data_IF_405394964106
#
_entry.id   IF_405394964106
#
_cell.length_a   1.000
_cell.length_b   1.000
_cell.length_c   1.000
_cell.angle_alpha   90.00
_cell.angle_beta   90.00
_cell.angle_gamma   90.00
#
_symmetry.space_group_name_H-M   'P 1'
#
loop_
_entity.id
_entity.type
_entity.pdbx_description
1 polymer ?
#
# COMPACT_ATOMS: atom_id res chain seq x y z
N UNK A 1 13.41 -22.31 -26.61
CA UNK A 1 11.57 -22.30 -26.92
C UNK A 1 11.44 -21.44 -26.16
N UNK A 2 10.81 -20.02 -26.92
CA UNK A 2 10.70 -18.90 -26.31
C UNK A 2 9.36 -18.32 -26.17
N UNK A 3 8.65 -18.46 -25.03
CA UNK A 3 7.60 -18.04 -24.95
C UNK A 3 7.68 -16.54 -24.43
N UNK A 4 6.82 -15.79 -25.61
CA UNK A 4 6.09 -14.57 -25.69
C UNK A 4 5.44 -14.46 -24.52
N UNK A 5 5.74 -14.20 -23.69
CA UNK A 5 4.16 -13.66 -22.62
C UNK A 5 3.56 -12.47 -23.25
N UNK A 6 2.15 -12.44 -23.83
CA UNK A 6 1.52 -11.18 -24.11
C UNK A 6 1.36 -10.71 -23.01
N UNK A 7 1.19 -8.80 -23.26
CA UNK A 7 0.70 -8.44 -22.31
C UNK A 7 -0.87 -8.51 -21.79
N UNK A 8 -1.63 -8.73 -20.16
CA UNK A 8 -3.06 -8.58 -20.00
C UNK A 8 -3.32 -7.28 -20.34
N UNK A 9 -3.92 -7.41 -21.35
CA UNK A 9 -4.76 -6.40 -21.47
C UNK A 9 -6.45 -6.01 -20.88
N UNK A 10 -6.16 -5.59 -19.56
CA UNK A 10 -7.35 -5.05 -18.52
C UNK A 10 -8.27 -4.47 -19.95
N UNK A 11 -9.41 -5.02 -20.00
CA UNK A 11 -10.76 -4.18 -20.70
C UNK A 11 -11.22 -2.90 -20.40
N UNK A 12 -11.28 -1.92 -21.14
CA UNK A 12 -12.29 -0.94 -21.48
C UNK A 12 -11.40 0.54 -20.57
N UNK A 13 -10.55 0.90 -21.02
CA UNK A 13 -10.57 2.72 -21.56
C UNK A 13 -11.31 3.97 -21.19
N UNK A 14 -12.00 3.95 -20.01
CA UNK A 14 -12.62 5.28 -19.57
C UNK A 14 -12.08 6.47 -19.71
N UNK A 15 -12.50 6.93 -20.79
CA UNK A 15 -11.40 8.01 -20.85
C UNK A 15 -11.74 9.22 -20.04
N UNK A 16 -10.89 9.65 -18.53
CA UNK A 16 -11.13 10.79 -17.98
C UNK A 16 -10.45 10.60 -16.85
N UNK A 17 -10.17 9.66 -16.17
CA UNK A 17 -8.95 9.36 -14.63
C UNK A 17 -7.34 9.06 -15.04
N UNK A 18 -6.73 8.98 -14.26
CA UNK A 18 -5.57 9.31 -14.22
C UNK A 18 -5.62 7.40 -13.89
N UNK A 19 -4.82 6.53 -14.43
CA UNK A 19 -4.71 5.17 -13.78
C UNK A 19 -4.39 5.14 -12.24
N UNK A 20 -5.01 4.09 -11.60
CA UNK A 20 -4.57 4.35 -10.35
C UNK A 20 -3.13 3.94 -10.00
N UNK A 21 -2.43 3.11 -10.63
CA UNK A 21 -1.14 2.53 -11.02
C UNK A 21 -0.73 2.37 -12.39
N UNK A 22 0.62 3.26 -13.05
CA UNK A 22 1.39 2.70 -14.30
C UNK A 22 3.10 2.47 -13.94
N UNK A 23 2.60 1.18 -14.66
CA UNK A 23 4.38 1.16 -14.69
C UNK A 23 4.57 1.43 -16.26
N UNK A 24 6.00 1.85 -16.62
CA UNK A 24 6.48 2.32 -17.54
C UNK A 24 7.89 1.22 -17.85
N UNK A 25 8.40 0.36 -18.68
CA UNK A 25 9.22 -0.31 -18.95
C UNK A 25 10.18 -0.42 -17.39
N UNK A 26 9.89 -0.58 -16.62
CA UNK A 26 10.14 -0.52 -15.46
C UNK A 26 11.42 -1.82 -15.36
N UNK A 27 12.88 -1.58 -14.89
CA UNK A 27 13.59 -2.30 -14.26
C UNK A 27 14.28 -1.84 -13.31
N UNK A 28 14.75 -3.00 -12.55
CA UNK A 28 15.19 -3.02 -11.03
C UNK A 28 16.49 -3.98 -10.70
N UNK A 29 17.76 -3.99 -10.75
CA UNK A 29 18.27 -4.37 -9.76
C UNK A 29 19.05 -3.80 -8.39
N UNK A 30 19.41 -4.71 -7.57
CA UNK A 30 20.03 -4.28 -6.40
C UNK A 30 21.79 -4.27 -6.48
N UNK A 31 21.83 -3.30 -5.72
CA UNK A 31 23.43 -2.40 -6.40
C UNK A 31 24.68 -4.02 -5.81
N UNK A 32 25.34 -4.08 -6.69
CA UNK A 32 26.41 -5.20 -6.52
C UNK A 32 25.93 -6.37 -6.94
N UNK A 33 24.58 -6.48 -7.22
CA UNK A 33 23.84 -8.05 -7.39
C UNK A 33 24.23 -8.19 -9.34
N UNK A 34 24.89 -7.68 -9.86
CA UNK A 34 25.01 -7.72 -11.52
C UNK A 34 23.65 -8.42 -11.95
N UNK A 35 22.57 -8.94 -11.29
CA UNK A 35 21.63 -9.59 -11.68
C UNK A 35 20.42 -8.53 -11.59
N UNK A 36 19.17 -8.40 -12.74
CA UNK A 36 18.34 -7.58 -12.40
C UNK A 36 16.97 -8.49 -11.78
N UNK A 37 16.17 -7.92 -10.93
CA UNK A 37 15.24 -8.38 -10.10
C UNK A 37 14.07 -8.23 -11.01
N UNK A 38 13.88 -7.12 -12.03
CA UNK A 38 12.86 -6.53 -12.75
C UNK A 38 13.60 -6.24 -13.93
N UNK A 39 12.94 -6.91 -15.34
CA UNK A 39 13.55 -6.53 -16.47
C UNK A 39 11.58 -5.86 -17.22
N UNK A 40 11.70 -4.64 -17.89
CA UNK A 40 11.33 -3.75 -18.95
C UNK A 40 9.42 -4.37 -18.35
N UNK A 41 9.57 -3.93 -17.01
CA UNK A 41 7.52 -4.36 -16.18
C UNK A 41 7.17 -2.79 -17.30
N UNK A 42 6.05 -3.76 -17.73
CA UNK A 42 4.88 -2.33 -17.91
C UNK A 42 3.61 -2.99 -17.86
N UNK A 43 3.26 -2.14 -16.63
CA UNK A 43 1.66 -3.01 -16.19
C UNK A 43 1.02 -1.40 -16.07
N UNK A 44 -0.50 -1.53 -16.37
CA UNK A 44 -1.30 -0.15 -15.95
C UNK A 44 -2.34 -1.02 -15.09
N UNK A 45 -3.19 -0.56 -14.29
CA UNK A 45 -4.14 -0.76 -13.20
C UNK A 45 -4.83 0.49 -13.14
N UNK A 46 -6.39 0.79 -13.52
CA UNK A 46 -7.44 1.17 -13.30
C UNK A 46 -7.79 1.61 -12.33
N UNK A 47 -8.29 2.78 -11.58
CA UNK A 47 -9.17 2.97 -10.46
C UNK A 47 -10.29 1.49 -10.57
N UNK A 48 -10.41 0.92 -9.40
CA UNK A 48 -11.23 -0.04 -8.80
C UNK A 48 -10.81 -1.31 -9.47
N UNK A 49 -9.84 -1.54 -9.89
CA UNK A 49 -9.11 -2.97 -10.60
C UNK A 49 -8.51 -3.67 -9.10
N UNK A 50 -8.66 -4.95 -9.16
CA UNK A 50 -7.96 -5.74 -8.39
C UNK A 50 -7.12 -6.86 -9.04
N UNK A 51 -5.68 -6.13 -8.73
CA UNK A 51 -4.80 -6.86 -9.37
C UNK A 51 -4.02 -8.14 -8.45
N UNK A 52 -4.19 -9.31 -8.74
CA UNK A 52 -3.15 -10.40 -8.33
C UNK A 52 -1.86 -10.43 -8.93
N UNK A 53 -0.86 -10.83 -8.17
CA UNK A 53 0.43 -10.48 -8.74
C UNK A 53 1.45 -11.94 -7.98
N UNK A 54 1.27 -13.00 -9.19
CA UNK A 54 1.52 -14.31 -8.47
C UNK A 54 2.86 -15.02 -9.23
N UNK A 55 3.85 -15.73 -8.75
CA UNK A 55 4.90 -16.58 -9.21
C UNK A 55 5.90 -16.91 -7.65
N UNK A 56 6.86 -17.03 -8.24
CA UNK A 56 8.02 -17.95 -7.26
C UNK A 56 8.51 -17.32 -6.21
N UNK A 57 8.68 -17.52 -5.03
CA UNK A 57 9.78 -16.80 -4.37
C UNK A 57 10.66 -16.16 -4.77
N UNK A 58 11.41 -14.79 -4.69
CA UNK A 58 12.47 -14.55 -5.97
C UNK A 58 12.06 -13.84 -6.88
N UNK A 59 10.68 -14.05 -7.27
CA UNK A 59 10.34 -13.28 -9.20
C UNK A 59 10.01 -11.60 -8.67
N UNK A 60 10.54 -11.15 -7.86
CA UNK A 60 10.87 -9.34 -8.18
C UNK A 60 8.98 -9.02 -7.84
N UNK A 61 8.50 -10.13 -6.98
CA UNK A 61 6.88 -9.64 -6.28
C UNK A 61 6.69 -8.43 -5.51
N UNK A 62 7.51 -8.65 -4.51
CA UNK A 62 7.81 -7.71 -3.21
C UNK A 62 8.68 -6.49 -3.48
N UNK A 63 9.62 -6.48 -4.56
CA UNK A 63 10.44 -5.76 -4.98
C UNK A 63 9.72 -4.28 -6.27
N UNK A 64 8.36 -5.15 -7.01
CA UNK A 64 7.44 -4.55 -7.59
C UNK A 64 6.35 -3.27 -6.84
N UNK A 65 6.30 -4.41 -5.96
CA UNK A 65 5.31 -3.60 -4.36
C UNK A 65 6.08 -2.20 -3.97
N UNK A 66 7.42 -2.50 -3.58
CA UNK A 66 8.15 -1.70 -3.16
C UNK A 66 8.46 -0.33 -4.03
N UNK A 67 8.58 -0.68 -4.99
CA UNK A 67 8.81 0.64 -6.08
C UNK A 67 7.41 1.58 -6.09
N UNK A 68 6.10 0.52 -6.66
CA UNK A 68 4.88 1.34 -6.49
C UNK A 68 4.65 1.90 -4.86
N UNK A 69 5.10 1.57 -4.11
CA UNK A 69 5.41 2.12 -2.90
C UNK A 69 6.25 3.93 -2.48
N UNK A 70 7.06 3.88 -3.43
CA UNK A 70 8.31 4.78 -3.68
C UNK A 70 9.08 4.49 -2.68
N UNK A 71 9.37 2.83 -1.96
CA UNK A 71 10.31 2.29 -1.17
C UNK A 71 11.21 1.69 -1.43
N UNK A 72 11.87 1.66 -3.20
CA UNK A 72 12.41 1.61 -3.82
C UNK A 72 12.60 2.24 -5.46
N UNK A 73 13.88 3.05 -5.59
CA UNK A 73 13.59 3.60 -7.01
C UNK A 73 14.19 2.69 -7.78
N UNK A 74 13.25 2.46 -9.47
CA UNK A 74 13.36 1.94 -10.53
C UNK A 74 14.75 2.41 -11.20
N UNK A 75 15.70 1.29 -11.83
CA UNK A 75 16.98 1.86 -12.17
C UNK A 75 16.48 2.16 -13.94
N UNK A 76 15.36 1.62 -14.10
CA UNK A 76 15.13 2.39 -15.49
C UNK A 76 13.49 2.21 -15.41
N UNK A 77 13.36 3.33 -16.48
CA UNK A 77 11.39 3.44 -17.02
C UNK A 77 11.37 4.43 -15.71
N UNK A 78 9.73 4.20 -15.81
CA UNK A 78 9.33 5.18 -14.65
C UNK A 78 7.80 4.42 -13.52
N UNK A 79 7.22 5.21 -12.71
CA UNK A 79 6.30 4.73 -12.35
C UNK A 79 5.39 6.17 -11.75
N UNK A 80 4.38 5.75 -12.17
CA UNK A 80 3.18 6.73 -11.58
C UNK A 80 2.02 6.19 -10.56
N UNK A 81 1.59 6.81 -9.25
CA UNK A 81 0.27 6.37 -8.99
C UNK A 81 -0.22 7.34 -8.72
N UNK A 82 -2.08 7.61 -9.23
CA UNK A 82 -2.80 8.34 -9.57
C UNK A 82 -2.10 9.51 -10.09
N UNK A 83 -1.51 9.46 -11.41
CA UNK A 83 -0.81 10.50 -12.14
C UNK A 83 0.62 11.04 -11.57
N UNK A 84 0.89 10.44 -10.15
CA UNK A 84 1.88 11.01 -9.37
C UNK A 84 3.22 10.38 -9.34
N UNK A 85 4.25 10.97 -8.77
CA UNK A 85 5.20 9.78 -8.38
C UNK A 85 5.07 8.80 -7.11
N UNK A 86 5.14 7.90 -7.26
CA UNK A 86 5.46 6.74 -5.95
C UNK A 86 4.99 7.57 -4.00
N UNK A 87 6.05 8.33 -4.09
CA UNK A 87 6.52 9.15 -2.62
C UNK A 87 5.19 10.05 -2.28
N UNK A 88 5.03 10.63 -3.96
CA UNK A 88 3.77 11.78 -3.22
C UNK A 88 2.95 11.41 -3.05
N UNK A 89 2.23 10.03 -4.18
CA UNK A 89 1.06 9.49 -3.45
C UNK A 89 1.02 8.99 -2.07
N UNK A 90 2.15 8.15 -2.02
CA UNK A 90 2.08 7.89 -0.36
C UNK A 90 2.20 8.91 0.78
N UNK A 91 3.00 10.24 0.30
CA UNK A 91 2.86 11.19 1.62
C UNK A 91 1.40 11.76 1.45
N UNK A 92 0.56 12.21 0.37
CA UNK A 92 -0.51 12.65 0.34
C UNK A 92 -1.87 11.91 0.65
N UNK A 93 -1.38 10.21 0.82
CA UNK A 93 -2.60 9.35 1.40
C UNK A 93 -2.93 8.71 0.33
N UNK A 94 -2.79 8.60 -0.76
CA UNK A 94 -3.22 8.19 -1.87
C UNK A 94 -2.94 6.25 -1.72
N UNK A 95 -2.10 6.05 -0.88
CA UNK A 95 -1.68 4.57 -0.61
C UNK A 95 -1.91 4.19 0.33
N UNK A 96 -2.48 3.26 0.88
CA UNK A 96 -3.06 2.49 2.06
C UNK A 96 -1.51 0.89 2.05
N UNK A 97 -0.94 0.35 2.75
CA UNK A 97 -0.17 -0.67 2.55
C UNK A 97 -0.17 -1.59 4.07
N UNK A 98 -0.61 -2.48 3.50
CA UNK A 98 -0.35 -3.94 4.67
C UNK A 98 0.83 -4.47 4.77
N UNK A 99 2.09 -4.34 5.02
CA UNK A 99 3.15 -5.49 5.30
C UNK A 99 2.98 -7.31 5.34
N UNK A 100 3.53 -7.84 5.15
CA UNK A 100 3.91 -9.18 5.09
C UNK A 100 4.20 -9.84 6.17
N UNK A 101 5.06 -9.26 6.96
CA UNK A 101 5.34 -9.18 8.46
C UNK A 101 5.37 -8.18 8.89
N UNK A 102 5.02 -7.96 10.57
CA UNK A 102 4.40 -6.76 11.64
C UNK A 102 5.37 -7.40 12.90
N UNK A 103 6.10 -8.02 13.05
CA UNK A 103 6.73 -8.59 14.30
C UNK A 103 7.29 -7.31 14.71
N UNK A 104 8.19 -6.93 14.42
CA UNK A 104 8.92 -5.72 15.56
C UNK A 104 7.46 -4.13 15.66
N UNK A 105 6.88 -4.23 15.21
CA UNK A 105 5.27 -3.22 15.46
C UNK A 105 4.59 -4.30 16.94
N UNK A 106 4.40 -5.15 17.28
CA UNK A 106 3.85 -5.85 18.02
C UNK A 106 4.81 -5.58 20.03
N UNK A 107 5.93 -4.80 19.31
CA UNK A 107 6.67 -4.52 20.90
C UNK A 107 6.12 -3.70 21.38
N UNK A 108 5.65 -2.62 21.05
CA UNK A 108 5.12 -1.28 21.43
C UNK A 108 4.03 -1.73 22.12
N UNK A 109 3.77 -0.51 23.47
CA UNK A 109 2.39 -0.98 24.61
C UNK A 109 1.49 -0.01 23.85
N UNK A 110 1.01 0.22 22.51
CA UNK A 110 -0.19 0.98 21.53
C UNK A 110 -1.03 -0.07 21.57
N UNK A 111 -2.13 0.34 21.49
CA UNK A 111 -3.40 0.06 21.56
C UNK A 111 -3.48 -0.29 20.17
N UNK A 112 -4.95 -1.29 19.58
CA UNK A 112 -5.38 -1.27 18.42
C UNK A 112 -5.70 0.10 17.64
N UNK A 113 -6.55 1.02 18.52
CA UNK A 113 -7.02 1.99 17.95
C UNK A 113 -5.86 3.24 17.84
N UNK A 114 -4.97 2.93 18.68
CA UNK A 114 -3.85 4.19 18.28
C UNK A 114 -2.81 3.64 17.21
N UNK A 115 -2.66 2.46 16.84
CA UNK A 115 -2.13 1.95 15.66
C UNK A 115 -3.13 2.48 14.26
N UNK A 116 -4.35 2.39 14.52
CA UNK A 116 -5.25 2.88 13.01
C UNK A 116 -5.20 4.04 13.11
N UNK A 117 -5.14 5.10 14.42
CA UNK A 117 -4.92 6.35 14.29
C UNK A 117 -3.83 7.35 13.39
N UNK A 118 -2.53 6.41 13.96
CA UNK A 118 -1.45 6.64 13.39
C UNK A 118 -1.07 7.37 12.20
N UNK A 119 -2.01 7.07 10.70
CA UNK A 119 -1.43 7.83 9.71
C UNK A 119 -2.22 9.42 9.32
N UNK A 120 -3.05 9.43 10.67
CA UNK A 120 -3.94 10.80 10.88
C UNK A 120 -3.22 11.90 11.55
N UNK A 121 -1.97 11.22 11.94
CA UNK A 121 -1.08 11.99 12.97
C UNK A 121 0.51 12.71 11.49
N UNK A 122 0.24 12.11 10.40
CA UNK A 122 1.20 12.45 9.49
C UNK A 122 0.61 14.08 9.20
N UNK A 123 1.51 14.89 9.14
CA UNK A 123 1.77 16.46 8.80
C UNK A 123 1.31 16.95 9.93
N UNK A 124 1.15 16.90 10.71
CA UNK A 124 0.28 17.13 11.97
C UNK A 124 1.27 17.40 13.11
N UNK A 125 1.40 18.85 13.64
CA UNK A 125 2.27 19.48 14.51
C UNK A 125 2.09 18.77 15.83
N UNK A 126 3.15 18.08 16.65
CA UNK A 126 3.35 17.24 17.63
C UNK A 126 2.68 17.72 18.82
N UNK A 127 2.13 18.83 18.87
CA UNK A 127 0.96 18.40 19.58
C UNK A 127 -0.53 18.80 19.02
N UNK A 128 -0.90 19.06 17.78
CA UNK A 128 -1.92 18.76 17.58
C UNK A 128 -2.57 17.44 17.63
N UNK A 129 -3.66 17.87 17.79
CA UNK A 129 -4.68 16.22 17.74
C UNK A 129 -5.39 16.22 16.10
N UNK A 130 -5.84 15.06 15.50
CA UNK A 130 -6.80 14.49 14.47
C UNK A 130 -8.13 15.24 14.85
N UNK A 131 -8.59 16.06 13.82
CA UNK A 131 -9.67 16.32 13.47
C UNK A 131 -10.87 15.74 13.63
N UNK A 132 -11.82 16.15 14.04
CA UNK A 132 -13.15 14.73 13.90
C UNK A 132 -13.26 14.06 12.42
N UNK A 133 -13.21 14.87 11.50
CA UNK A 133 -13.26 13.43 10.49
C UNK A 133 -11.95 12.86 10.48
N UNK A 134 -11.07 12.77 10.89
CA UNK A 134 -9.92 11.90 11.14
C UNK A 134 -10.81 10.60 12.48
N UNK A 135 -10.97 11.25 13.35
CA UNK A 135 -11.45 10.20 14.31
C UNK A 135 -12.41 9.40 13.61
N UNK A 136 -13.80 10.03 12.61
CA UNK A 136 -14.64 9.17 12.21
C UNK A 136 -14.10 8.35 11.33
N UNK A 137 -13.36 8.66 10.65
CA UNK A 137 -12.63 7.75 9.47
C UNK A 137 -11.99 6.61 10.12
N UNK A 138 -10.99 7.21 11.50
CA UNK A 138 -10.60 5.79 12.70
C UNK A 138 -11.80 4.98 13.01
N UNK A 139 -12.87 5.39 13.51
CA UNK A 139 -14.02 4.74 13.98
C UNK A 139 -14.57 3.79 12.99
N UNK A 140 -14.91 4.23 11.87
CA UNK A 140 -15.24 3.91 10.47
C UNK A 140 -14.73 2.33 10.36
N UNK A 141 -12.75 2.85 9.92
CA UNK A 141 -12.25 1.44 9.82
C UNK A 141 -12.10 0.84 11.07
N UNK A 142 -12.47 0.91 12.17
CA UNK A 142 -12.01 -0.09 13.36
C UNK A 142 -13.74 -0.73 13.54
N UNK A 143 -15.18 -0.44 12.82
CA UNK A 143 -15.96 -0.64 12.27
C UNK A 143 -16.15 -1.99 11.48
N UNK A 144 -15.41 -1.56 10.23
CA UNK A 144 -15.59 -2.35 9.43
C UNK A 144 -14.75 -3.32 9.29
N UNK A 145 -13.53 -3.35 9.94
CA UNK A 145 -13.05 -4.52 10.15
C UNK A 145 -12.82 -5.37 11.02
N UNK A 146 -13.98 -5.12 11.85
CA UNK A 146 -14.38 -5.74 13.52
C UNK A 146 -13.21 -5.83 14.27
N UNK A 147 -12.59 -4.50 14.31
CA UNK A 147 -11.50 -4.23 15.32
C UNK A 147 -12.54 -3.47 16.65
N UNK A 148 -13.81 -3.11 16.79
CA UNK A 148 -14.22 -2.56 17.78
C UNK A 148 -14.04 -2.73 19.17
N UNK A 149 -14.44 -4.13 19.23
CA UNK A 149 -14.46 -5.61 20.21
C UNK A 149 -13.16 -5.33 21.14
N UNK A 150 -11.98 -4.95 20.68
CA UNK A 150 -10.59 -5.17 20.48
C UNK A 150 -9.85 -4.14 20.50
N UNK A 151 -10.51 -2.58 20.41
CA UNK A 151 -9.77 -1.30 19.82
C UNK A 151 -8.99 -0.84 20.92
N UNK A 152 -8.81 -1.17 22.54
CA UNK A 152 -8.30 -1.00 23.74
C UNK A 152 -7.13 -1.42 23.87
N UNK A 153 -7.25 -3.08 23.64
CA UNK A 153 -6.43 -3.64 23.30
C UNK A 153 -4.85 -3.50 22.92
N UNK A 154 -3.89 -3.87 23.61
CA UNK A 154 -2.52 -3.72 23.31
C UNK A 154 -1.98 -4.23 21.79
N UNK A 155 -1.75 -3.91 21.20
CA UNK A 155 -1.27 -4.82 19.72
C UNK A 155 -0.60 -6.47 19.80
N UNK A 156 0.10 -5.78 20.88
CA UNK A 156 0.93 -7.07 20.67
C UNK A 156 0.40 -8.38 21.60
N UNK A 157 -1.08 -7.61 21.96
CA UNK A 157 -1.49 -9.15 22.37
C UNK A 157 -2.89 -9.42 22.01
N UNK A 158 -3.26 -9.22 20.52
CA UNK A 158 -4.35 -9.78 19.75
C UNK A 158 -3.97 -10.75 19.09
N UNK A 159 -4.65 -11.58 18.51
CA UNK A 159 -4.42 -12.95 17.44
C UNK A 159 -4.05 -12.22 15.98
N UNK A 160 -3.40 -13.26 15.10
CA UNK A 160 -2.57 -13.04 14.04
C UNK A 160 -4.12 -12.63 13.35
N UNK A 161 -4.58 -12.86 13.37
CA UNK A 161 -5.62 -12.98 12.26
C UNK A 161 -6.83 -11.25 12.97
N UNK A 162 -6.97 -10.84 13.95
CA UNK A 162 -7.24 -9.51 14.53
C UNK A 162 -6.40 -8.93 14.36
N UNK A 163 -4.67 -9.01 14.50
CA UNK A 163 -3.34 -8.21 13.91
C UNK A 163 -4.00 -7.92 12.54
N UNK A 164 -3.98 -9.11 11.21
CA UNK A 164 -4.30 -8.76 10.42
C UNK A 164 -5.16 -7.66 9.80
N UNK A 165 -7.01 -7.65 10.71
CA UNK A 165 -7.57 -6.96 10.39
C UNK A 165 -7.25 -5.27 11.10
N UNK A 166 -6.44 -5.43 11.92
CA UNK A 166 -6.20 -3.85 12.44
C UNK A 166 -5.38 -3.13 11.73
N UNK A 167 -4.16 -4.24 10.90
CA UNK A 167 -3.16 -3.48 9.88
C UNK A 167 -4.27 -2.98 8.89
N UNK A 168 -4.72 -4.08 7.98
CA UNK A 168 -5.96 -3.50 7.03
C UNK A 168 -6.96 -2.33 7.67
N UNK A 169 -7.41 -2.08 8.76
CA UNK A 169 -7.83 -0.64 9.56
C UNK A 169 -6.99 0.38 9.38
N UNK A 170 -5.90 0.54 9.62
CA UNK A 170 -4.54 0.85 9.41
C UNK A 170 -4.64 1.89 7.86
N UNK A 171 -4.16 0.69 6.93
CA UNK A 171 -4.05 0.88 5.71
C UNK A 171 -5.50 1.86 5.18
N UNK A 172 -6.25 1.25 5.71
CA UNK A 172 -7.95 1.92 4.63
C UNK A 172 -7.66 3.29 5.67
N UNK A 173 -6.89 4.45 6.42
CA UNK A 173 -7.24 5.11 7.09
C UNK A 173 -6.22 5.94 6.55
N UNK A 174 -5.18 5.49 6.19
CA UNK A 174 -4.22 6.30 5.07
C UNK A 174 -4.19 6.60 3.92
N UNK A 175 -5.51 5.94 3.63
CA UNK A 175 -6.05 6.14 2.34
C UNK A 175 -7.32 6.11 2.18
N UNK A 176 -7.90 7.05 1.97
CA UNK A 176 -9.12 7.75 2.49
C UNK A 176 -9.59 8.08 1.42
N UNK A 177 -8.96 8.28 0.04
CA UNK A 177 -8.91 9.04 -1.34
C UNK A 177 -9.23 7.99 -2.31
N UNK A 178 -8.75 6.75 -1.84
CA UNK A 178 -8.76 5.63 -2.36
C UNK A 178 -10.37 4.55 -2.24
N UNK A 179 -10.76 4.80 -0.76
CA UNK A 179 -11.94 4.25 -0.45
C UNK A 179 -12.81 4.69 -0.85
N UNK A 180 -13.29 6.36 -1.19
CA UNK A 180 -14.25 6.83 -1.71
C UNK A 180 -14.81 6.75 -2.78
N UNK A 181 -14.80 5.94 -3.75
CA UNK A 181 -15.06 5.93 -5.18
C UNK A 181 -15.17 4.73 -5.84
#
# INVERSE_FOLDING_TARGET
MTESHEPIRGAGAARGTAAAIEFDRVGFAFEGSGRPVLEDISLRVEPGERLGILGPNGAGKTTLVRIALGLLSPTSGGVRVFGRSPSQARAEGWVGYVPQRTGAELAFPLSVRQVVEMPTLVGLRPWARPGPEAREAVEYALGVTGCGEFGDRPIGRVSGGQLQRAMIARAGVAAPAAAAR
#
